data_IF_812621226634
#
_entry.id   IF_812621226634
#
_cell.length_a   1.000
_cell.length_b   1.000
_cell.length_c   1.000
_cell.angle_alpha   90.00
_cell.angle_beta   90.00
_cell.angle_gamma   90.00
#
_symmetry.space_group_name_H-M   'P 1'
#
loop_
_entity.id
_entity.type
_entity.pdbx_description
1 polymer ?
#
# COMPACT_ATOMS: atom_id res chain seq x y z
N UNK A 1 1.99 -0.99 -9.24
CA UNK A 1 1.84 -2.03 -8.93
C UNK A 1 -0.06 -1.96 -9.37
N UNK A 2 -1.05 -0.98 -8.24
CA UNK A 2 -2.42 -1.06 -8.60
C UNK A 2 -3.13 -1.27 -9.69
N UNK A 3 -2.64 -0.69 -10.96
CA UNK A 3 -2.97 -1.45 -12.18
C UNK A 3 -3.08 -2.38 -12.93
N UNK A 4 -1.86 -3.29 -12.82
CA UNK A 4 -1.49 -4.46 -12.97
C UNK A 4 -2.41 -5.31 -12.07
N UNK A 5 -2.63 -5.01 -10.65
CA UNK A 5 -3.87 -5.94 -9.93
C UNK A 5 -5.02 -5.49 -10.20
N UNK A 6 -5.40 -4.58 -10.72
CA UNK A 6 -6.85 -4.39 -11.61
C UNK A 6 -6.99 -4.63 -12.73
N UNK A 7 -5.95 -4.79 -14.23
CA UNK A 7 -5.86 -5.63 -14.66
C UNK A 7 -5.65 -7.53 -14.48
N UNK A 8 -5.36 -8.04 -13.66
CA UNK A 8 -5.64 -9.29 -12.92
C UNK A 8 -6.57 -9.58 -12.68
N UNK A 9 -7.52 -9.28 -12.76
CA UNK A 9 -9.07 -9.05 -12.50
C UNK A 9 -9.57 -9.44 -10.63
N UNK A 10 -8.14 -9.21 -9.81
CA UNK A 10 -8.09 -9.08 -8.51
C UNK A 10 -9.88 -8.34 -8.00
N UNK A 11 -10.09 -8.96 -7.11
CA UNK A 11 -11.21 -8.52 -6.51
C UNK A 11 -11.32 -7.64 -5.32
N UNK A 12 -10.29 -8.36 -4.48
CA UNK A 12 -10.48 -7.31 -3.16
C UNK A 12 -8.90 -7.11 -2.67
N UNK A 13 -8.35 -6.47 -2.46
CA UNK A 13 -6.85 -6.28 -1.86
C UNK A 13 -6.97 -6.24 0.11
N UNK A 14 -6.03 -6.76 0.35
CA UNK A 14 -5.88 -6.16 2.28
C UNK A 14 -4.39 -5.61 2.13
N UNK A 15 -4.19 -4.66 2.73
CA UNK A 15 -2.96 -4.03 2.96
C UNK A 15 -2.35 -3.76 4.40
N UNK A 16 -1.37 -3.71 5.20
CA UNK A 16 -1.04 -3.19 6.20
C UNK A 16 -0.78 -2.08 6.48
N UNK A 17 -0.24 -1.06 5.60
CA UNK A 17 0.62 -0.08 5.78
C UNK A 17 0.43 0.13 4.31
N UNK A 18 0.04 1.67 4.43
CA UNK A 18 0.14 2.90 3.30
C UNK A 18 1.86 3.69 3.02
N UNK A 19 2.17 2.79 2.00
CA UNK A 19 3.27 3.81 1.51
C UNK A 19 3.66 5.11 1.88
N UNK A 20 4.64 5.86 2.75
CA UNK A 20 4.81 7.28 2.45
C UNK A 20 5.23 7.57 0.86
N UNK A 21 5.20 8.40 1.10
CA UNK A 21 5.75 9.25 -0.03
C UNK A 21 7.11 9.57 -0.55
N UNK A 22 8.14 8.02 0.19
CA UNK A 22 9.74 8.45 -0.32
C UNK A 22 10.00 8.09 -1.23
N UNK A 23 8.95 7.30 -2.68
CA UNK A 23 9.59 6.82 -3.29
C UNK A 23 8.66 6.62 -4.85
N UNK A 24 7.56 7.24 -4.83
CA UNK A 24 6.94 7.90 -5.88
C UNK A 24 5.60 9.07 -4.96
N UNK A 25 6.03 10.51 -5.69
CA UNK A 25 5.55 11.49 -5.18
C UNK A 25 3.91 11.34 -5.83
N UNK A 26 3.05 11.00 -4.18
CA UNK A 26 1.41 11.25 -4.32
C UNK A 26 0.94 9.27 -4.76
N UNK A 27 1.83 8.78 -3.96
CA UNK A 27 1.19 7.58 -4.38
C UNK A 27 -0.29 7.08 -3.70
N UNK A 28 -0.96 7.03 -5.01
CA UNK A 28 -2.64 6.62 -4.57
C UNK A 28 -2.84 5.04 -4.89
N UNK A 29 -2.33 4.26 -4.53
CA UNK A 29 -2.33 2.92 -5.47
C UNK A 29 -4.09 2.32 -4.69
N UNK A 30 -4.17 3.27 -3.46
CA UNK A 30 -5.55 2.43 -2.72
C UNK A 30 -6.34 3.31 -3.77
N UNK A 31 -6.51 4.58 -4.25
CA UNK A 31 -7.74 5.14 -4.58
C UNK A 31 -7.27 4.60 -6.15
N UNK A 32 -6.54 4.00 -7.12
CA UNK A 32 -6.76 3.54 -8.41
C UNK A 32 -7.72 2.20 -8.20
N UNK A 33 -7.51 1.59 -7.11
CA UNK A 33 -7.72 0.38 -6.74
C UNK A 33 -9.71 0.32 -6.37
N UNK A 34 -9.55 1.01 -5.77
CA UNK A 34 -10.89 1.56 -4.92
C UNK A 34 -12.15 1.76 -6.42
N UNK A 35 -11.39 3.21 -6.97
CA UNK A 35 -11.92 3.68 -8.54
C UNK A 35 -12.30 2.65 -9.43
N UNK A 36 -12.03 1.45 -9.39
CA UNK A 36 -11.85 0.86 -10.03
C UNK A 36 -13.04 -0.15 -9.77
N UNK A 37 -13.10 -0.18 -8.39
CA UNK A 37 -14.06 -1.44 -7.77
C UNK A 37 -13.64 -2.45 -6.92
N UNK A 38 -12.53 -2.13 -6.62
CA UNK A 38 -11.41 -3.36 -5.51
C UNK A 38 -12.21 -3.02 -4.90
N UNK A 39 -12.72 -3.84 -3.81
CA UNK A 39 -12.82 -3.97 -2.51
C UNK A 39 -11.42 -4.02 -1.68
N UNK A 40 -10.61 -2.91 -1.04
CA UNK A 40 -9.66 -2.57 -0.38
C UNK A 40 -9.98 -2.55 1.29
N UNK A 41 -9.56 -3.28 1.89
CA UNK A 41 -9.37 -3.55 3.32
C UNK A 41 -7.85 -2.99 4.43
N UNK A 42 -7.44 -2.16 4.72
CA UNK A 42 -6.42 -1.73 5.84
C UNK A 42 -6.17 -2.64 7.03
N UNK A 43 -5.58 -3.00 7.58
CA UNK A 43 -5.12 -3.80 8.59
C UNK A 43 -4.55 -3.09 9.20
N UNK A 44 -4.23 -2.21 9.84
CA UNK A 44 -3.45 -1.22 10.83
C UNK A 44 -2.79 -2.18 12.13
N UNK A 45 -3.28 -3.28 12.26
CA UNK A 45 -2.40 -3.93 13.03
C UNK A 45 -1.49 -4.64 12.80
N UNK A 46 -1.27 -4.71 11.56
CA UNK A 46 -0.02 -5.28 10.92
C UNK A 46 1.12 -4.20 10.57
N UNK A 47 0.36 -3.03 10.67
CA UNK A 47 1.28 -2.17 9.89
C UNK A 47 3.14 -2.41 10.26
N UNK A 48 3.38 -2.55 11.57
CA UNK A 48 4.53 -2.14 12.54
C UNK A 48 5.33 -3.37 11.50
N UNK A 49 4.77 -4.59 11.49
CA UNK A 49 5.42 -5.54 11.19
C UNK A 49 5.53 -5.48 9.44
N UNK A 50 5.06 -4.76 8.98
CA UNK A 50 5.00 -4.52 7.59
C UNK A 50 6.04 -3.29 7.33
N UNK A 51 6.56 -2.44 8.06
CA UNK A 51 7.47 -1.18 8.32
C UNK A 51 8.59 -2.22 8.66
N UNK A 52 8.80 -3.03 9.54
CA UNK A 52 10.03 -3.61 10.08
C UNK A 52 11.14 -3.72 9.03
N UNK A 53 11.24 -4.57 8.18
CA UNK A 53 11.47 -4.52 6.77
C UNK A 53 12.42 -3.45 6.14
N UNK A 54 11.69 -2.04 6.18
CA UNK A 54 11.50 -1.06 5.38
C UNK A 54 11.43 0.29 6.40
N UNK A 55 12.24 0.11 8.08
CA UNK A 55 12.51 0.97 8.67
C UNK A 55 13.37 2.13 8.83
N UNK A 56 14.43 1.26 7.93
CA UNK A 56 15.43 2.54 7.31
C UNK A 56 15.11 3.50 6.43
N UNK A 57 13.85 3.64 5.30
CA UNK A 57 13.22 4.50 5.08
C UNK A 57 12.16 5.21 5.96
N UNK A 58 12.08 5.04 6.75
CA UNK A 58 10.83 6.10 7.58
C UNK A 58 11.48 6.37 9.30
N UNK A 59 12.94 5.94 9.64
CA UNK A 59 13.54 6.57 10.56
C UNK A 59 14.94 7.29 10.18
N UNK A 60 15.29 8.72 9.98
CA UNK A 60 16.18 8.97 9.62
C UNK A 60 17.88 8.82 10.51
N UNK A 61 18.67 8.05 9.84
CA UNK A 61 19.93 7.20 10.62
C UNK A 61 19.86 6.13 11.52
N UNK A 62 18.67 5.65 10.62
CA UNK A 62 18.66 3.76 11.26
C UNK A 62 19.93 2.90 10.19
#
# INVERSE_FOLDING_TARGET
CARLIVDAGVRRVVTAWREPDTFVPGADGIGVLAGAGVAVAEVPELAGAAMDPNRHLVTPGA
#
